data_IF_520904101061
#
_entry.id   IF_520904101061
#
_cell.length_a   1.000
_cell.length_b   1.000
_cell.length_c   1.000
_cell.angle_alpha   90.00
_cell.angle_beta   90.00
_cell.angle_gamma   90.00
#
_symmetry.space_group_name_H-M   'P 1'
#
loop_
_entity.id
_entity.type
_entity.pdbx_description
1 polymer ?
#
# COMPACT_ATOMS: atom_id res chain seq x y z
N UNK A 1 -5.99 -0.11 -19.86
CA UNK A 1 -5.05 -0.65 -21.00
C UNK A 1 -5.89 -0.05 -22.13
N UNK A 2 -7.06 0.00 -22.75
CA UNK A 2 -7.57 -0.24 -23.71
C UNK A 2 -7.64 1.48 -24.24
N UNK A 3 -7.59 2.54 -23.48
CA UNK A 3 -7.80 3.88 -23.32
C UNK A 3 -6.13 4.30 -24.16
N UNK A 4 -5.23 3.43 -23.56
CA UNK A 4 -3.44 4.15 -24.19
C UNK A 4 -3.64 3.68 -25.32
N UNK A 5 -4.34 2.25 -25.58
CA UNK A 5 -4.43 1.55 -27.17
C UNK A 5 -4.66 2.35 -27.74
N UNK A 6 -6.12 2.94 -27.35
CA UNK A 6 -6.86 3.47 -28.28
C UNK A 6 -6.11 4.83 -28.61
N UNK A 7 -5.46 5.99 -27.45
CA UNK A 7 -4.32 7.05 -27.90
C UNK A 7 -3.68 6.38 -29.06
N UNK A 8 -2.98 5.59 -28.89
CA UNK A 8 -1.56 4.75 -29.68
C UNK A 8 -2.26 5.01 -31.09
N UNK A 9 -3.50 3.76 -31.33
CA UNK A 9 -4.08 3.98 -32.42
C UNK A 9 -4.15 5.65 -33.19
N UNK A 10 -4.64 6.61 -32.76
CA UNK A 10 -5.15 7.57 -33.08
C UNK A 10 -4.19 8.71 -33.24
N UNK A 11 -2.86 8.25 -32.44
CA UNK A 11 -1.52 9.33 -32.47
C UNK A 11 -0.09 8.90 -32.75
N UNK A 12 -0.23 7.89 -33.77
CA UNK A 12 1.17 6.79 -34.38
C UNK A 12 2.13 7.89 -34.14
N UNK A 13 2.18 8.99 -33.92
CA UNK A 13 3.18 10.39 -33.55
C UNK A 13 3.86 9.37 -32.56
N UNK A 14 3.80 9.35 -31.39
CA UNK A 14 4.47 9.22 -30.34
C UNK A 14 4.41 8.08 -29.94
N UNK A 15 4.27 6.89 -30.22
CA UNK A 15 4.03 5.44 -29.56
C UNK A 15 3.68 4.61 -30.69
N UNK A 16 4.65 3.30 -30.31
CA UNK A 16 4.19 1.94 -31.19
C UNK A 16 3.94 0.62 -30.06
N UNK A 17 3.43 -0.31 -30.71
CA UNK A 17 3.55 -1.35 -30.14
C UNK A 17 4.38 -1.89 -30.24
N UNK A 18 5.47 -2.61 -29.18
CA UNK A 18 5.95 -3.95 -29.30
C UNK A 18 6.36 -4.88 -30.37
N UNK A 19 6.68 -5.00 -31.29
CA UNK A 19 6.87 -6.46 -32.66
C UNK A 19 8.14 -6.93 -31.90
N UNK A 20 7.85 -8.02 -31.41
CA UNK A 20 9.53 -9.16 -30.80
C UNK A 20 10.17 -9.55 -31.28
N UNK A 21 9.41 -10.38 -33.08
CA UNK A 21 10.50 -10.24 -34.12
C UNK A 21 11.02 -9.10 -34.62
N UNK A 22 10.87 -7.72 -34.86
CA UNK A 22 11.32 -6.63 -35.34
C UNK A 22 12.03 -5.37 -34.10
N UNK A 23 11.50 -6.45 -32.68
CA UNK A 23 12.09 -5.47 -31.33
C UNK A 23 13.53 -4.06 -31.57
N UNK A 24 14.38 -5.10 -32.50
CA UNK A 24 15.86 -4.63 -31.93
C UNK A 24 15.67 -2.98 -32.93
N UNK A 25 15.39 -3.34 -34.59
CA UNK A 25 14.69 -2.05 -35.25
C UNK A 25 14.14 -1.11 -34.75
N UNK A 26 12.96 -1.24 -34.10
CA UNK A 26 12.21 -0.65 -33.68
C UNK A 26 12.82 0.18 -32.10
N UNK A 27 13.69 -0.39 -31.71
CA UNK A 27 14.33 0.60 -30.67
C UNK A 27 14.88 1.15 -31.36
N UNK A 28 15.78 0.60 -32.23
CA UNK A 28 17.26 1.59 -33.10
C UNK A 28 16.29 2.83 -33.51
N UNK A 29 15.07 2.71 -34.38
CA UNK A 29 14.11 4.20 -34.64
C UNK A 29 13.76 4.87 -34.08
N UNK A 30 13.15 4.12 -32.46
CA UNK A 30 12.50 5.01 -31.89
C UNK A 30 13.98 6.13 -31.02
N UNK A 31 14.78 5.34 -30.77
CA UNK A 31 16.46 6.34 -29.80
C UNK A 31 16.46 6.77 -31.08
N UNK A 32 16.62 6.55 -32.73
CA UNK A 32 16.78 7.89 -33.75
C UNK A 32 16.11 8.87 -33.60
N UNK A 33 14.93 8.89 -33.23
CA UNK A 33 13.35 9.78 -33.97
C UNK A 33 13.63 10.49 -32.34
N UNK A 34 13.70 9.98 -31.04
CA UNK A 34 14.00 11.01 -29.89
C UNK A 34 15.10 11.63 -29.66
N UNK A 35 16.20 11.40 -30.32
CA UNK A 35 17.60 11.93 -30.22
C UNK A 35 17.03 13.13 -31.46
N UNK A 36 16.33 12.93 -32.72
CA UNK A 36 16.06 14.24 -33.58
C UNK A 36 15.07 15.11 -33.08
N UNK A 37 14.18 14.51 -32.42
CA UNK A 37 13.05 15.15 -32.50
C UNK A 37 13.11 16.30 -31.06
N UNK A 38 13.91 15.62 -29.89
CA UNK A 38 14.03 15.65 -28.51
C UNK A 38 12.98 16.03 -27.61
N UNK A 39 11.74 14.76 -27.95
CA UNK A 39 10.59 14.40 -27.48
C UNK A 39 10.38 13.35 -26.87
N UNK A 40 9.53 12.38 -25.84
CA UNK A 40 9.73 11.31 -25.62
C UNK A 40 8.57 10.50 -26.76
N UNK A 41 8.85 9.31 -26.31
CA UNK A 41 8.12 8.64 -26.94
C UNK A 41 8.11 6.94 -26.62
N UNK A 42 6.77 6.33 -26.19
CA UNK A 42 6.03 5.05 -26.14
C UNK A 42 6.04 3.81 -26.41
N UNK A 43 6.85 2.76 -26.30
CA UNK A 43 7.04 1.67 -26.88
C UNK A 43 5.78 0.97 -25.74
N UNK A 44 4.61 -0.06 -26.49
CA UNK A 44 3.79 -0.62 -25.81
C UNK A 44 4.31 -1.94 -26.01
N UNK A 45 4.54 -2.84 -24.57
CA UNK A 45 4.53 -3.79 -24.56
C UNK A 45 3.54 -4.44 -24.06
N UNK A 46 3.00 -5.58 -25.14
CA UNK A 46 1.40 -6.80 -24.50
C UNK A 46 2.42 -7.29 -23.37
N UNK A 47 1.07 -8.02 -22.73
CA UNK A 47 1.12 -8.93 -21.68
C UNK A 47 1.61 -10.10 -22.18
N UNK A 48 2.43 -10.94 -21.51
CA UNK A 48 3.19 -11.85 -21.37
C UNK A 48 3.97 -11.71 -23.34
N UNK A 49 4.24 -10.88 -23.68
CA UNK A 49 5.40 -10.52 -24.70
C UNK A 49 6.87 -11.24 -24.12
N UNK A 50 6.99 -10.78 -23.21
CA UNK A 50 8.64 -11.56 -22.48
C UNK A 50 8.27 -12.85 -22.03
N UNK A 51 9.04 -13.94 -21.95
CA UNK A 51 9.55 -14.64 -21.58
C UNK A 51 9.14 -14.43 -19.49
N UNK A 52 9.20 -15.66 -18.96
CA UNK A 52 8.45 -15.55 -17.38
C UNK A 52 10.12 -15.17 -16.77
N UNK A 53 10.23 -14.36 -16.40
CA UNK A 53 11.51 -14.14 -15.83
C UNK A 53 11.75 -15.21 -14.10
N UNK A 54 12.56 -16.08 -14.56
CA UNK A 54 12.47 -17.13 -13.02
C UNK A 54 13.62 -16.69 -11.87
N UNK A 55 12.85 -15.75 -10.95
CA UNK A 55 12.94 -15.32 -9.71
C UNK A 55 14.12 -16.57 -8.74
N UNK A 56 15.06 -16.04 -8.23
CA UNK A 56 15.21 -16.72 -7.06
C UNK A 56 14.53 -16.54 -5.75
N UNK A 57 13.64 -17.62 -5.84
CA UNK A 57 12.44 -17.59 -4.59
C UNK A 57 13.75 -17.37 -3.34
N UNK A 58 13.72 -15.74 -3.14
CA UNK A 58 13.71 -15.50 -1.80
C UNK A 58 13.61 -16.77 -0.52
N UNK A 59 14.56 -17.25 0.14
CA UNK A 59 14.19 -18.10 1.08
C UNK A 59 13.07 -17.31 2.00
N UNK A 60 12.04 -17.96 1.91
CA UNK A 60 11.05 -17.58 2.94
C UNK A 60 11.34 -17.47 4.44
N UNK A 61 11.78 -16.61 4.80
CA UNK A 61 12.12 -16.64 6.53
C UNK A 61 11.18 -17.35 6.88
N UNK A 62 10.62 -18.59 7.39
CA UNK A 62 9.89 -19.11 7.85
C UNK A 62 9.20 -18.73 9.04
N UNK A 63 9.69 -17.52 10.02
CA UNK A 63 9.62 -17.03 11.46
C UNK A 63 8.66 -15.45 11.10
N UNK A 64 8.81 -14.96 9.50
CA UNK A 64 7.76 -14.06 9.65
C UNK A 64 6.53 -14.25 9.45
N UNK A 65 5.56 -13.39 9.41
CA UNK A 65 4.11 -13.31 9.88
C UNK A 65 3.74 -13.36 8.60
N UNK A 66 1.94 -13.62 8.06
CA UNK A 66 1.36 -13.85 6.81
C UNK A 66 0.61 -12.16 7.24
N UNK A 67 0.33 -11.31 5.91
CA UNK A 67 -0.17 -10.22 6.49
C UNK A 67 -1.50 -10.64 6.25
N UNK A 68 -1.80 -10.91 5.44
CA UNK A 68 -3.56 -11.35 5.12
C UNK A 68 -3.91 -11.98 6.83
N UNK A 69 -3.11 -12.68 7.30
CA UNK A 69 -3.49 -13.46 8.85
C UNK A 69 -3.60 -12.25 9.65
N UNK A 70 -2.17 -11.52 9.48
CA UNK A 70 -2.19 -10.20 10.83
C UNK A 70 -3.53 -8.74 10.26
N UNK A 71 -3.98 -8.72 9.36
CA UNK A 71 -5.34 -8.07 8.91
C UNK A 71 -6.54 -8.66 9.46
N UNK A 72 -6.93 -9.99 9.10
CA UNK A 72 -7.78 -10.84 9.96
C UNK A 72 -7.90 -10.60 11.42
N UNK A 73 -6.65 -10.73 11.97
CA UNK A 73 -6.64 -10.86 13.39
C UNK A 73 -7.18 -9.10 13.78
N UNK A 74 -6.20 -8.56 13.61
CA UNK A 74 -6.54 -6.90 13.27
C UNK A 74 -8.34 -6.63 13.42
N UNK A 75 -8.44 -6.37 12.54
CA UNK A 75 -10.21 -6.61 12.36
C UNK A 75 -10.91 -7.54 13.01
N UNK A 76 -10.48 -8.39 13.11
CA UNK A 76 -11.27 -9.44 14.56
C UNK A 76 -11.20 -8.65 16.32
N UNK A 77 -10.35 -7.31 16.63
CA UNK A 77 -10.02 -7.07 17.53
C UNK A 77 -9.88 -5.65 17.60
N UNK A 78 -10.57 -5.28 16.35
CA UNK A 78 -11.21 -3.70 16.26
C UNK A 78 -12.12 -3.86 16.77
N UNK A 79 -12.90 -2.83 17.14
CA UNK A 79 -13.94 -1.92 17.41
C UNK A 79 -15.39 -2.41 16.06
N UNK A 80 -16.52 -1.96 15.83
CA UNK A 80 -16.85 -2.25 14.47
C UNK A 80 -17.21 -0.32 14.24
N UNK A 81 -16.95 0.37 14.64
CA UNK A 81 -17.17 2.03 14.52
C UNK A 81 -15.76 2.57 14.29
N UNK A 82 -14.50 1.27 14.50
CA UNK A 82 -12.88 1.98 13.94
C UNK A 82 -13.13 2.25 12.10
N UNK A 83 -12.40 2.88 12.25
CA UNK A 83 -12.18 3.55 10.38
C UNK A 83 -10.75 2.91 9.82
N UNK A 84 -11.17 2.77 9.13
CA UNK A 84 -9.80 1.84 8.33
C UNK A 84 -9.67 2.98 7.36
N UNK A 85 -8.24 3.25 6.91
CA UNK A 85 -7.61 3.74 5.71
C UNK A 85 -6.28 2.78 5.11
N UNK A 86 -6.33 2.42 4.04
CA UNK A 86 -5.55 1.44 4.04
C UNK A 86 -4.71 1.97 2.54
N UNK A 87 -3.41 1.69 2.39
CA UNK A 87 -2.92 2.09 1.10
C UNK A 87 -2.82 1.02 0.09
N UNK A 88 -2.30 1.34 -1.21
CA UNK A 88 -2.84 0.46 -2.38
C UNK A 88 -1.94 -0.51 -2.41
N UNK A 89 -2.22 -1.21 -3.34
CA UNK A 89 -1.30 -2.52 -3.42
C UNK A 89 -1.77 -3.81 -3.03
N UNK A 90 -1.48 -4.77 -2.34
CA UNK A 90 -1.85 -6.05 -1.62
C UNK A 90 -2.14 -5.79 -0.65
N UNK A 91 -1.74 -5.17 0.21
CA UNK A 91 -2.59 -4.88 1.64
C UNK A 91 -3.99 -4.39 0.92
N UNK A 92 -4.20 -3.69 0.22
CA UNK A 92 -6.00 -2.99 0.14
C UNK A 92 -5.98 -4.49 -0.47
N UNK A 93 -6.12 -5.31 -1.23
CA UNK A 93 -6.88 -6.50 -1.97
C UNK A 93 -7.04 -7.26 -0.59
N UNK A 94 -6.11 -7.83 0.01
CA UNK A 94 -6.16 -8.39 0.73
C UNK A 94 -7.73 -8.04 1.84
N UNK A 95 -7.18 -6.73 2.42
CA UNK A 95 -8.32 -6.02 3.04
C UNK A 95 -9.70 -6.53 2.35
N UNK A 96 -9.61 -5.79 1.06
CA UNK A 96 -10.95 -5.89 0.79
C UNK A 96 -11.74 -7.10 0.51
N UNK A 97 -11.00 -8.08 0.40
CA UNK A 97 -11.61 -9.31 0.88
C UNK A 97 -12.30 -9.93 2.08
N UNK A 98 -11.56 -9.36 3.05
CA UNK A 98 -11.85 -9.13 4.65
C UNK A 98 -13.06 -8.42 4.67
N UNK A 99 -13.86 -7.44 4.16
CA UNK A 99 -14.41 -6.45 4.72
C UNK A 99 -16.08 -7.21 4.33
N UNK A 100 -15.85 -8.87 3.43
CA UNK A 100 -16.85 -9.12 2.76
C UNK A 100 -17.86 -10.19 4.84
N UNK A 101 -17.12 -10.01 5.53
CA UNK A 101 -16.91 -10.56 6.72
C UNK A 101 -17.15 -8.95 8.06
N UNK A 102 -16.08 -8.72 8.13
CA UNK A 102 -15.94 -7.04 9.05
C UNK A 102 -16.97 -5.53 8.48
N UNK A 103 -17.64 -4.89 9.36
CA UNK A 103 -18.42 -3.96 8.52
C UNK A 103 -17.77 -2.47 8.60
N UNK A 104 -16.12 -2.35 9.40
CA UNK A 104 -15.74 -1.85 9.62
C UNK A 104 -15.86 -0.38 8.57
N UNK A 105 -16.01 0.81 8.40
CA UNK A 105 -15.71 1.95 7.58
C UNK A 105 -14.48 1.85 7.02
N UNK A 106 -14.42 1.90 5.51
CA UNK A 106 -12.96 1.31 5.03
C UNK A 106 -13.06 2.70 4.18
N UNK A 107 -11.58 3.18 3.97
CA UNK A 107 -11.18 3.65 2.58
C UNK A 107 -10.03 3.05 2.12
N UNK A 108 -9.72 2.74 0.82
CA UNK A 108 -8.75 2.46 -0.23
C UNK A 108 -7.68 3.62 -1.12
N UNK A 109 -7.19 4.10 -0.46
CA UNK A 109 -6.32 4.78 -1.10
C UNK A 109 -5.83 4.52 -2.32
N UNK A 110 -6.61 3.99 -3.76
CA UNK A 110 -6.17 3.75 -4.90
C UNK A 110 -5.17 4.42 -5.49
N UNK A 111 -4.11 4.37 -6.20
CA UNK A 111 -3.15 5.08 -6.83
C UNK A 111 -2.45 5.91 -6.22
N UNK A 112 -2.86 6.46 -4.71
CA UNK A 112 -2.26 7.60 -3.59
C UNK A 112 -1.31 6.65 -2.82
N UNK A 113 -0.15 6.17 -3.93
CA UNK A 113 0.93 5.15 -2.64
C UNK A 113 1.42 6.38 -2.07
N UNK A 114 1.75 6.35 -0.97
CA UNK A 114 2.24 7.11 0.51
C UNK A 114 1.62 8.20 0.97
N UNK A 115 0.20 8.17 0.33
CA UNK A 115 -0.46 9.35 1.14
C UNK A 115 -1.97 8.39 1.97
N UNK A 116 -1.78 7.35 2.41
CA UNK A 116 -2.89 6.44 2.91
C UNK A 116 -2.89 7.80 4.57
N UNK A 117 -1.36 7.45 4.73
CA UNK A 117 -1.43 8.25 6.57
C UNK A 117 -1.89 9.74 6.34
N UNK A 118 -1.69 10.39 5.38
CA UNK A 118 -2.32 11.58 5.08
C UNK A 118 -3.85 12.13 5.41
N UNK A 119 -4.38 11.30 4.28
CA UNK A 119 -6.03 11.13 4.80
C UNK A 119 -6.39 10.75 5.88
N UNK A 120 -5.80 9.22 6.37
CA UNK A 120 -6.15 8.74 7.87
C UNK A 120 -5.86 9.92 8.99
N UNK A 121 -4.66 11.09 8.97
CA UNK A 121 -4.31 11.81 9.76
C UNK A 121 -5.92 12.69 9.39
N UNK A 122 -5.72 13.54 8.47
CA UNK A 122 -7.08 14.31 8.14
C UNK A 122 -8.45 13.82 8.77
N UNK A 123 -8.77 12.48 8.69
CA UNK A 123 -9.75 12.03 9.52
C UNK A 123 -9.64 12.20 11.18
N UNK A 124 -8.59 11.78 11.33
CA UNK A 124 -8.56 11.65 12.96
C UNK A 124 -8.56 12.71 13.90
N UNK A 125 -8.05 14.07 12.73
CA UNK A 125 -8.48 15.02 13.39
C UNK A 125 -10.22 15.50 13.46
N UNK A 126 -10.52 15.36 12.66
CA UNK A 126 -12.15 15.70 12.22
C UNK A 126 -13.29 14.42 13.25
N UNK A 127 -12.68 13.34 13.46
CA UNK A 127 -13.87 12.67 14.62
C UNK A 127 -12.75 12.15 15.41
N UNK A 128 -14.01 11.82 16.88
CA UNK A 128 -13.42 10.92 17.87
C UNK A 128 -13.12 9.46 17.90
N UNK A 129 -14.11 8.77 16.46
CA UNK A 129 -13.98 7.26 16.24
C UNK A 129 -12.26 7.35 16.17
N UNK A 130 -11.73 6.01 16.38
CA UNK A 130 -10.27 5.33 16.25
C UNK A 130 -10.19 5.45 14.60
N UNK A 131 -8.89 5.96 14.41
CA UNK A 131 -8.20 5.81 12.77
C UNK A 131 -7.48 4.81 12.42
N UNK A 132 -7.38 4.03 11.92
CA UNK A 132 -6.36 3.27 11.84
C UNK A 132 -5.85 3.28 10.03
N UNK A 133 -4.59 3.76 10.21
CA UNK A 133 -3.92 3.57 8.77
C UNK A 133 -3.29 2.18 8.50
N UNK A 134 -3.91 1.22 7.43
CA UNK A 134 -2.72 0.32 7.01
C UNK A 134 -1.74 0.47 6.20
N UNK A 135 -0.65 0.84 6.60
CA UNK A 135 0.28 1.00 5.24
C UNK A 135 1.05 -0.10 5.40
N UNK A 136 2.17 0.36 4.28
CA UNK A 136 3.29 -0.38 3.79
C UNK A 136 4.74 -0.16 4.06
N UNK A 137 5.69 -0.50 4.13
CA UNK A 137 6.86 0.16 4.40
C UNK A 137 7.40 0.67 3.04
N UNK A 138 7.32 0.07 1.94
CA UNK A 138 7.65 0.82 0.59
C UNK A 138 6.75 2.31 0.62
N UNK A 139 5.31 2.17 1.03
CA UNK A 139 4.42 3.54 0.89
C UNK A 139 5.17 4.30 1.68
N UNK A 140 5.43 4.23 3.13
CA UNK A 140 5.84 5.24 3.88
C UNK A 140 7.12 5.58 3.46
N UNK A 141 8.06 4.87 2.83
CA UNK A 141 9.67 5.05 2.14
C UNK A 141 9.30 6.53 1.39
N UNK A 142 8.28 6.06 0.72
CA UNK A 142 8.00 7.43 -0.49
C UNK A 142 7.57 8.93 0.03
N UNK A 143 6.88 8.69 1.26
CA UNK A 143 6.17 10.04 1.80
C UNK A 143 7.12 10.49 3.46
N UNK A 144 8.22 9.70 3.67
CA UNK A 144 8.77 9.48 4.90
C UNK A 144 8.46 11.14 5.46
N UNK A 145 8.97 12.10 5.06
CA UNK A 145 8.54 13.46 5.83
C UNK A 145 6.71 13.71 6.07
N UNK A 146 6.03 12.91 5.33
CA UNK A 146 4.57 12.94 6.11
C UNK A 146 4.20 12.14 7.53
N UNK A 147 5.12 11.48 7.93
CA UNK A 147 5.38 10.76 9.72
C UNK A 147 5.32 12.07 10.26
N UNK A 148 6.41 13.10 10.19
CA UNK A 148 6.59 14.16 11.04
C UNK A 148 5.80 15.10 11.67
N UNK A 149 4.63 15.20 10.25
CA UNK A 149 3.36 15.80 10.02
C UNK A 149 2.02 14.90 11.18
N UNK A 150 2.38 14.22 10.95
CA UNK A 150 1.59 12.99 12.27
C UNK A 150 2.06 13.21 13.04
N UNK A 151 3.35 13.81 13.76
CA UNK A 151 3.88 13.39 15.23
C UNK A 151 3.57 14.45 15.50
N UNK A 152 3.38 15.53 15.18
CA UNK A 152 3.18 17.11 15.09
C UNK A 152 1.67 17.13 15.34
N UNK A 153 1.21 16.70 14.23
CA UNK A 153 -0.58 16.81 14.36
C UNK A 153 -1.30 15.60 14.85
N UNK A 154 -0.75 14.70 14.79
CA UNK A 154 -1.32 13.18 15.17
C UNK A 154 -2.08 12.81 16.26
N UNK A 155 -3.87 13.12 16.59
CA UNK A 155 -4.55 12.78 17.82
C UNK A 155 -4.04 11.58 18.34
N UNK A 156 -4.75 11.17 19.67
CA UNK A 156 -4.78 9.75 20.78
C UNK A 156 -5.24 8.93 19.94
N UNK A 157 -6.45 9.42 18.84
CA UNK A 157 -7.00 8.29 18.33
C UNK A 157 -6.21 8.25 16.75
N UNK A 158 -5.01 8.12 16.26
CA UNK A 158 -4.08 7.96 15.59
C UNK A 158 -3.71 6.58 15.37
N UNK A 159 -3.67 5.49 14.76
CA UNK A 159 -3.12 4.79 15.08
C UNK A 159 -2.30 4.29 13.51
N UNK A 160 -0.53 4.25 13.17
CA UNK A 160 -0.60 3.72 11.73
C UNK A 160 -0.03 1.82 11.99
N UNK A 161 -0.81 1.38 10.81
CA UNK A 161 -0.27 0.00 11.30
C UNK A 161 0.61 -0.29 10.07
N UNK A 162 2.10 -0.76 9.93
CA UNK A 162 3.10 -0.72 9.18
C UNK A 162 3.37 -1.85 8.80
N UNK A 163 2.72 -2.59 7.88
CA UNK A 163 3.02 -3.89 7.33
C UNK A 163 4.61 -4.05 6.63
N UNK A 164 5.63 -4.28 7.21
CA UNK A 164 7.18 -4.41 6.64
C UNK A 164 7.62 -6.01 6.32
N UNK A 165 7.40 -5.43 5.30
CA UNK A 165 7.86 -7.02 4.21
C UNK A 165 9.03 -7.23 3.24
N UNK A 166 9.73 -5.54 3.57
CA UNK A 166 11.04 -5.34 2.82
C UNK A 166 10.98 -5.34 1.43
N UNK A 167 10.19 -5.27 0.84
CA UNK A 167 9.85 -5.49 -0.50
C UNK A 167 8.67 -4.69 -1.43
N UNK A 168 8.72 -4.31 -2.81
CA UNK A 168 7.97 -3.69 -3.85
C UNK A 168 6.82 -4.98 -4.18
N UNK A 169 6.55 -5.66 -3.47
CA UNK A 169 5.70 -6.96 -3.62
C UNK A 169 4.77 -6.51 -5.12
N UNK A 170 4.20 -5.87 -5.22
CA UNK A 170 2.87 -5.65 -5.98
C UNK A 170 3.77 -5.03 -7.41
N UNK A 171 4.44 -4.92 -7.59
CA UNK A 171 5.62 -4.94 -8.61
C UNK A 171 6.40 -5.58 -9.17
N UNK A 172 6.87 -6.70 -8.73
CA UNK A 172 8.04 -6.90 -8.64
C UNK A 172 8.74 -7.67 -7.75
N UNK A 173 8.86 -7.34 -6.20
CA UNK A 173 9.41 -7.47 -5.07
C UNK A 173 10.57 -7.33 -5.37
N UNK A 174 10.82 -6.22 -5.67
CA UNK A 174 12.25 -5.24 -5.67
C UNK A 174 12.36 -5.15 -4.12
N UNK A 175 13.57 -5.49 -3.28
CA UNK A 175 13.72 -4.79 -2.20
C UNK A 175 13.50 -3.31 -1.74
N UNK A 176 12.53 -2.98 -0.61
CA UNK A 176 13.23 -1.30 -0.43
C UNK A 176 14.04 -1.12 0.65
N UNK A 177 14.16 -0.19 0.89
CA UNK A 177 15.59 -0.33 2.10
C UNK A 177 15.02 0.24 3.68
N UNK A 178 13.98 -0.77 3.62
CA UNK A 178 13.53 -0.83 5.45
C UNK A 178 13.76 -1.56 6.35
N UNK A 179 14.94 -2.68 5.13
CA UNK A 179 15.79 -3.09 6.54
C UNK A 179 16.89 -2.39 6.81
N UNK A 180 16.63 -1.60 6.74
CA UNK A 180 18.34 -0.57 7.36
C UNK A 180 17.75 0.67 8.27
N UNK A 181 16.28 0.34 8.17
CA UNK A 181 15.52 1.66 9.22
C UNK A 181 15.15 0.95 10.66
N UNK A 182 15.46 1.56 11.81
CA UNK A 182 15.10 1.39 12.83
C UNK A 182 13.60 2.46 13.12
N UNK A 183 12.70 1.41 12.59
CA UNK A 183 11.17 2.10 12.71
C UNK A 183 10.83 2.81 14.38
N UNK A 184 11.36 2.40 15.94
CA UNK A 184 11.23 2.49 16.70
C UNK A 184 11.91 3.85 16.77
N UNK A 185 13.00 4.12 16.59
CA UNK A 185 13.68 5.11 17.24
C UNK A 185 13.40 6.51 16.07
N UNK A 186 12.83 6.18 14.89
CA UNK A 186 12.71 6.47 13.90
C UNK A 186 11.11 7.95 14.01
N UNK A 187 10.35 6.55 14.48
CA UNK A 187 8.92 7.14 15.17
C UNK A 187 8.95 8.13 16.48
N UNK A 188 9.65 7.89 17.55
CA UNK A 188 9.49 8.69 18.08
C UNK A 188 10.64 9.97 18.14
N UNK A 189 11.07 10.06 17.02
CA UNK A 189 12.49 11.24 16.84
C UNK A 189 11.38 12.23 15.66
N UNK A 190 10.17 11.76 15.13
CA UNK A 190 9.44 12.11 14.34
C UNK A 190 7.67 12.22 15.01
N UNK A 191 7.97 12.05 16.51
CA UNK A 191 6.96 12.57 17.43
C UNK A 191 5.74 11.89 17.91
N UNK A 192 5.97 10.83 17.19
CA UNK A 192 4.81 9.29 17.46
C UNK A 192 4.99 9.17 19.23
N UNK A 193 4.11 8.94 20.05
CA UNK A 193 3.56 8.68 21.30
C UNK A 193 4.46 7.32 21.43
N UNK A 194 4.02 6.42 20.89
CA UNK A 194 4.16 4.99 21.22
C UNK A 194 4.63 4.37 20.07
N UNK A 195 5.11 3.22 20.40
CA UNK A 195 5.58 2.12 19.16
C UNK A 195 5.26 0.95 19.68
N UNK A 196 4.57 -0.05 19.28
CA UNK A 196 5.00 -1.66 19.25
C UNK A 196 5.80 -2.34 18.13
N UNK A 197 6.35 -3.28 18.68
CA UNK A 197 6.73 -4.24 17.29
C UNK A 197 6.01 -5.55 17.29
N UNK A 198 5.39 -6.32 16.61
CA UNK A 198 4.65 -7.24 16.66
C UNK A 198 5.75 -8.43 15.79
N UNK A 199 6.21 -10.15 16.46
CA UNK A 199 6.44 -10.70 15.83
C UNK A 199 6.01 -12.03 15.46
N UNK A 200 4.91 -11.78 16.39
CA UNK A 200 3.81 -13.06 16.22
C UNK A 200 2.28 -12.84 16.36
N UNK A 201 1.55 -13.42 16.23
CA UNK A 201 -0.08 -13.65 15.80
C UNK A 201 -0.44 -12.92 17.39
N UNK A 202 -0.02 -13.63 18.89
CA UNK A 202 -0.51 -13.59 19.90
C UNK A 202 -0.34 -11.91 20.74
N UNK A 203 0.41 -11.38 19.82
CA UNK A 203 1.13 -10.24 20.47
C UNK A 203 -0.12 -8.89 19.59
N UNK A 204 -0.51 -9.64 18.25
CA UNK A 204 -1.69 -8.40 17.87
C UNK A 204 -3.17 -8.09 18.96
N UNK A 205 -3.60 -8.86 19.44
CA UNK A 205 -4.60 -9.02 20.11
C UNK A 205 -4.00 -8.29 21.40
N UNK A 206 -3.42 -8.09 22.03
CA UNK A 206 -2.50 -7.68 23.43
C UNK A 206 -2.54 -6.40 22.93
N UNK A 207 -1.56 -5.74 21.73
CA UNK A 207 -1.24 -4.71 21.47
C UNK A 207 -2.51 -3.45 21.26
N UNK A 208 -4.07 -4.49 20.56
CA UNK A 208 -4.85 -3.47 20.67
C UNK A 208 -5.88 -3.82 21.79
N UNK A 209 -5.90 -4.56 22.88
CA UNK A 209 -6.23 -4.32 24.37
C UNK A 209 -5.41 -2.96 24.80
N UNK A 210 -3.95 -3.12 24.76
CA UNK A 210 -3.19 -1.74 25.25
C UNK A 210 -3.85 -0.44 24.58
N UNK A 211 -4.39 -0.77 23.47
CA UNK A 211 -4.46 0.63 22.82
C UNK A 211 -6.02 0.98 23.69
N UNK A 212 -6.94 -0.10 24.25
CA UNK A 212 -7.82 0.46 25.01
C UNK A 212 -7.88 1.17 26.25
N UNK A 213 -6.76 0.71 26.70
CA UNK A 213 -6.59 0.88 28.18
C UNK A 213 -5.78 2.30 28.01
N UNK A 214 -4.72 3.04 26.89
CA UNK A 214 -4.03 4.29 27.50
C UNK A 214 -3.94 5.21 26.01
N UNK A 215 -4.99 5.95 25.74
CA UNK A 215 -5.42 6.59 24.71
C UNK A 215 -4.54 7.86 24.41
N UNK A 216 -2.83 7.26 24.66
CA UNK A 216 -2.02 8.15 23.78
C UNK A 216 -1.51 8.17 22.49
N UNK A 217 -1.77 8.71 21.58
CA UNK A 217 -1.56 8.57 20.18
C UNK A 217 -0.94 9.94 19.70
N UNK A 218 -0.43 10.17 18.45
CA UNK A 218 -0.25 8.71 17.78
C UNK A 218 0.58 8.03 17.97
N UNK A 219 0.16 6.65 17.67
CA UNK A 219 0.55 5.60 17.57
C UNK A 219 0.87 4.42 16.53
N UNK A 220 2.49 3.92 16.54
CA UNK A 220 2.98 2.81 15.44
C UNK A 220 2.63 2.04 15.60
N UNK A 221 2.62 0.63 14.83
CA UNK A 221 2.24 -0.53 14.98
C UNK A 221 2.85 -1.14 14.09
N UNK A 222 4.59 -1.60 14.36
CA UNK A 222 5.26 -2.33 13.30
C UNK A 222 5.12 -3.56 12.76
N UNK A 223 4.58 -4.57 11.92
CA UNK A 223 4.55 -5.69 11.93
C UNK A 223 5.58 -6.02 10.69
N UNK A 224 6.36 -6.79 11.25
CA UNK A 224 7.28 -7.77 10.15
C UNK A 224 6.69 -8.91 9.60
N UNK A 225 6.10 -8.66 8.31
CA UNK A 225 5.61 -10.16 7.64
C UNK A 225 6.41 -10.68 6.20
N UNK A 226 6.30 -11.88 6.00
CA UNK A 226 6.70 -12.28 4.51
C UNK A 226 5.98 -11.65 3.26
N UNK A 227 7.54 -11.27 2.38
CA UNK A 227 6.93 -10.82 0.88
C UNK A 227 6.08 -12.48 0.35
N UNK A 228 4.83 -12.04 0.37
CA UNK A 228 4.27 -13.17 0.38
C UNK A 228 2.96 -12.55 -0.10
N UNK A 229 2.18 -12.79 -0.95
CA UNK A 229 0.40 -12.76 -1.37
C UNK A 229 -0.47 -14.56 -1.94
N UNK A 230 -1.34 -14.92 -1.47
CA UNK A 230 -1.79 -15.75 -2.53
C UNK A 230 -1.92 -15.49 -3.98
N UNK A 231 -1.87 -16.12 -4.68
CA UNK A 231 -1.36 -16.23 -6.26
C UNK A 231 -3.69 -15.38 -6.78
N UNK A 232 -4.80 -16.17 -6.18
CA UNK A 232 -6.15 -16.02 -6.70
C UNK A 232 -6.35 -14.79 -5.50
N UNK A 233 -5.36 -13.93 -5.37
CA UNK A 233 -6.06 -12.43 -4.78
C UNK A 233 -6.50 -11.90 -5.43
N UNK A 234 -8.09 -11.32 -5.53
CA UNK A 234 -8.93 -10.54 -6.56
C UNK A 234 -8.74 -8.93 -6.62
N UNK A 235 -9.03 -8.23 -7.13
CA UNK A 235 -9.06 -6.88 -7.05
C UNK A 235 -10.32 -6.23 -7.01
N UNK A 236 -10.44 -5.52 -5.95
CA UNK A 236 -11.71 -4.57 -5.54
C UNK A 236 -12.21 -4.42 -7.17
N UNK A 237 -13.95 -4.49 -6.84
CA UNK A 237 -14.88 -4.58 -7.72
C UNK A 237 -15.98 -3.59 -8.49
N UNK A 238 -15.71 -2.61 -6.93
CA UNK A 238 -16.14 -1.16 -6.55
C UNK A 238 -15.29 -0.15 -7.29
N UNK A 239 -15.87 0.58 -8.61
CA UNK A 239 -14.48 1.68 -8.77
C UNK A 239 -14.03 2.73 -7.80
N UNK A 240 -12.98 3.36 -8.03
CA UNK A 240 -12.44 4.53 -6.40
C UNK A 240 -13.80 5.23 -6.53
N UNK A 241 -14.49 6.02 -7.68
CA UNK A 241 -15.40 6.40 -7.07
C UNK A 241 -16.91 5.87 -6.11
N UNK A 242 -17.16 4.62 -6.33
CA UNK A 242 -18.34 4.31 -5.87
C UNK A 242 -17.74 3.46 -4.45
N UNK A 243 -16.37 3.60 -4.24
CA UNK A 243 -16.15 3.16 -2.84
C UNK A 243 -15.60 4.15 -2.19
N UNK A 244 -15.38 5.43 -2.47
CA UNK A 244 -15.55 6.57 -1.43
C UNK A 244 -17.09 6.80 -1.10
N UNK A 245 -17.60 6.87 -2.43
CA UNK A 245 -19.50 7.17 -1.48
C UNK A 245 -19.74 6.30 -1.17
N UNK A 246 -19.46 5.20 -0.92
CA UNK A 246 -19.67 4.02 -0.16
C UNK A 246 -19.20 4.41 1.26
N UNK A 247 -17.98 5.42 1.48
CA UNK A 247 -17.15 5.28 2.58
C UNK A 247 -17.66 6.56 3.48
N UNK A 248 -18.05 7.80 2.60
CA UNK A 248 -18.54 9.00 3.00
C UNK A 248 -19.96 8.39 3.54
N UNK A 249 -20.77 7.54 2.97
CA UNK A 249 -21.84 7.27 3.88
C UNK A 249 -21.86 6.58 5.24
N UNK A 250 -20.86 5.51 5.35
CA UNK A 250 -20.61 4.34 6.21
C UNK A 250 -20.00 5.72 7.62
N UNK A 251 -19.34 6.89 7.40
CA UNK A 251 -18.94 7.72 7.86
C UNK A 251 -19.95 8.64 8.74
N UNK A 252 -21.37 8.50 8.21
CA UNK A 252 -22.38 9.36 8.82
C UNK A 252 -23.58 8.87 9.91
N UNK A 253 -23.33 7.02 9.60
CA UNK A 253 -23.61 6.65 10.68
C UNK A 253 -23.29 6.02 12.07
#
# INVERSE_FOLDING_TARGET
MEIMQISCRISKKWCDILDINKCKDQINDIVKRIKKTNKPYALLVRKNTFSKYLKKKNVLDDKNLIREKCIELLLSSLKKDDIIISTTGKTSRELNEKFKIFENPYFMSIGGMGHASQIALGLAENTKRRVFCFDGDGSILMHLGGLATIGERGNKNFYHVVFDNEAHESVGGQKTVSYNIDFEKLSYSLGYKKYFKILDYLSIEEVVKKLDEDESGPVMIHIKVKCFSRENLSRPSLSPFEHKINFKNSLSE
#
